data_IF_053154266849
#
_entry.id   IF_053154266849
#
_cell.length_a   1.000
_cell.length_b   1.000
_cell.length_c   1.000
_cell.angle_alpha   90.00
_cell.angle_beta   90.00
_cell.angle_gamma   90.00
#
_symmetry.space_group_name_H-M   'P 1'
#
loop_
_entity.id
_entity.type
_entity.pdbx_description
1 polymer ?
#
# COMPACT_ATOMS: atom_id res chain seq x y z
N UNK A 1 27.00 12.56 -6.60
CA UNK A 1 26.94 11.77 -6.17
C UNK A 1 25.62 10.90 -6.46
N UNK A 2 26.05 9.38 -7.03
CA UNK A 2 25.19 8.29 -7.36
C UNK A 2 23.98 7.95 -6.25
N UNK A 3 23.29 8.77 -6.66
CA UNK A 3 22.16 8.48 -5.66
C UNK A 3 21.07 7.18 -5.85
N UNK A 4 21.64 6.64 -6.93
CA UNK A 4 20.77 5.14 -7.58
C UNK A 4 21.74 4.02 -6.71
N UNK A 5 22.67 4.55 -7.04
CA UNK A 5 23.84 2.91 -5.98
C UNK A 5 23.56 3.22 -4.94
N UNK A 6 23.60 4.27 -4.14
CA UNK A 6 23.31 4.67 -2.74
C UNK A 6 21.72 3.75 -2.35
N UNK A 7 20.81 4.19 -3.18
CA UNK A 7 19.56 3.86 -2.92
C UNK A 7 19.54 2.46 -2.95
N UNK A 8 20.01 1.57 -3.40
CA UNK A 8 20.20 0.43 -4.32
C UNK A 8 21.07 -0.63 -2.86
N UNK A 9 22.28 0.25 -2.30
CA UNK A 9 22.69 -0.20 -1.10
C UNK A 9 22.38 0.02 -0.04
N UNK A 10 21.81 1.07 0.28
CA UNK A 10 20.97 1.01 1.47
C UNK A 10 19.69 -0.11 0.93
N UNK A 11 18.87 -0.41 0.18
CA UNK A 11 18.13 -1.70 -0.14
C UNK A 11 18.88 -2.84 0.39
N UNK A 12 19.61 -3.29 -0.49
CA UNK A 12 20.28 -4.75 -0.05
C UNK A 12 20.95 -4.75 1.17
N UNK A 13 21.24 -3.48 2.26
CA UNK A 13 21.53 -3.66 3.40
C UNK A 13 19.86 -3.79 4.48
N UNK A 14 18.76 -3.97 3.63
CA UNK A 14 17.41 -4.15 4.23
C UNK A 14 16.82 -2.91 5.04
N UNK A 15 17.45 -1.79 4.19
CA UNK A 15 16.87 -0.80 4.95
C UNK A 15 15.05 -0.58 4.81
N UNK A 16 14.51 -0.12 6.01
CA UNK A 16 13.27 0.26 6.11
C UNK A 16 12.58 1.72 5.46
N UNK A 17 13.66 2.51 5.93
CA UNK A 17 13.82 3.68 5.57
C UNK A 17 15.08 4.80 5.64
N UNK A 18 15.26 5.44 4.85
CA UNK A 18 16.51 6.16 4.71
C UNK A 18 16.18 7.52 4.85
N UNK A 19 17.49 8.02 5.51
CA UNK A 19 17.80 9.37 5.74
C UNK A 19 18.85 10.48 5.40
N UNK A 20 18.45 11.69 4.88
CA UNK A 20 18.62 12.84 3.95
C UNK A 20 18.60 13.87 4.78
N UNK A 21 19.63 14.06 5.82
CA UNK A 21 19.67 15.02 6.83
C UNK A 21 20.94 15.76 6.80
N UNK A 22 21.42 17.10 6.90
CA UNK A 22 22.53 17.93 6.97
C UNK A 22 22.84 17.45 8.35
N UNK A 23 24.64 17.69 8.45
CA UNK A 23 24.75 17.39 9.43
C UNK A 23 24.54 16.38 10.05
N UNK A 24 24.20 15.09 9.11
CA UNK A 24 24.88 13.87 9.60
C UNK A 24 25.46 13.02 9.09
N UNK A 25 26.21 11.71 8.58
CA UNK A 25 25.93 10.79 7.53
C UNK A 25 24.70 10.36 7.14
N UNK A 26 24.82 9.72 6.08
CA UNK A 26 23.90 9.05 5.43
C UNK A 26 23.46 8.16 5.77
N UNK A 27 22.03 7.79 6.95
CA UNK A 27 21.68 6.60 7.70
C UNK A 27 20.47 5.99 7.19
N UNK A 28 20.29 4.71 7.31
CA UNK A 28 19.44 4.24 7.19
C UNK A 28 18.63 3.23 8.89
N UNK A 29 17.62 2.99 8.44
CA UNK A 29 17.19 2.51 9.75
C UNK A 29 16.97 0.76 9.05
N UNK A 30 17.20 0.11 9.75
CA UNK A 30 17.28 -1.47 9.34
C UNK A 30 16.90 -1.71 10.88
N UNK A 31 15.77 -3.07 10.86
CA UNK A 31 14.93 -3.72 11.75
C UNK A 31 14.76 -3.37 13.13
N UNK A 32 14.40 -1.94 13.01
CA UNK A 32 14.40 -0.57 14.24
C UNK A 32 15.91 0.36 14.66
N UNK A 33 16.91 -0.39 14.22
CA UNK A 33 18.43 0.02 14.23
C UNK A 33 18.56 1.47 13.38
N UNK A 34 18.75 2.19 13.87
CA UNK A 34 19.60 3.35 12.94
C UNK A 34 21.13 3.23 12.38
N UNK A 35 21.42 2.85 11.44
CA UNK A 35 22.62 2.16 11.11
C UNK A 35 23.37 3.76 9.80
N UNK A 36 24.23 3.82 9.66
CA UNK A 36 25.44 4.48 8.71
C UNK A 36 25.80 3.89 7.87
N UNK A 37 25.35 4.64 5.96
CA UNK A 37 26.22 3.83 4.62
C UNK A 37 27.78 4.15 5.20
N UNK A 38 28.36 5.37 5.70
CA UNK A 38 29.55 6.43 6.11
C UNK A 38 29.35 6.78 7.23
N UNK A 39 30.77 7.18 7.16
CA UNK A 39 31.12 8.19 8.63
C UNK A 39 30.92 9.48 8.35
N UNK A 40 30.43 10.16 6.67
CA UNK A 40 30.82 11.75 6.44
C UNK A 40 29.57 11.97 6.22
N UNK A 41 29.79 12.91 7.45
CA UNK A 41 28.57 14.18 7.57
C UNK A 41 28.15 14.98 6.58
N UNK A 42 26.85 14.86 5.68
CA UNK A 42 26.27 15.53 4.89
C UNK A 42 26.34 17.19 4.90
N UNK A 43 26.85 18.00 4.14
CA UNK A 43 26.41 19.43 4.46
C UNK A 43 25.16 19.70 3.81
N UNK A 44 24.82 20.89 3.64
CA UNK A 44 23.54 21.56 2.61
C UNK A 44 23.69 21.37 1.65
N UNK A 45 24.66 21.73 0.89
CA UNK A 45 24.90 21.43 -0.56
C UNK A 45 24.58 20.21 -1.05
N UNK A 46 25.08 18.85 -0.37
CA UNK A 46 24.95 17.77 -0.86
C UNK A 46 23.65 16.68 -0.04
N UNK A 47 23.19 17.44 0.77
CA UNK A 47 21.32 17.28 0.98
C UNK A 47 20.43 17.57 -0.29
N UNK A 48 20.94 18.78 -1.04
CA UNK A 48 20.30 19.81 -2.02
C UNK A 48 20.61 18.86 -3.18
N UNK A 49 21.54 18.70 -3.60
CA UNK A 49 22.07 17.57 -4.63
C UNK A 49 21.16 16.63 -4.58
N UNK A 50 21.29 15.70 -3.53
CA UNK A 50 20.63 14.08 -3.37
C UNK A 50 19.24 14.40 -3.68
N UNK A 51 18.51 15.53 -2.76
CA UNK A 51 17.04 15.62 -2.93
C UNK A 51 16.93 15.90 -4.61
N UNK A 52 17.51 17.16 -5.29
CA UNK A 52 17.24 17.33 -6.45
C UNK A 52 17.55 16.11 -7.16
N UNK A 53 18.40 15.10 -7.13
CA UNK A 53 18.61 13.65 -8.20
C UNK A 53 17.67 12.48 -7.79
N UNK A 54 17.07 12.94 -6.61
CA UNK A 54 15.71 12.15 -6.28
C UNK A 54 14.25 12.87 -7.12
N UNK A 55 14.09 13.83 -7.20
CA UNK A 55 13.16 14.84 -8.09
C UNK A 55 13.47 14.12 -9.85
N UNK A 56 14.91 14.20 -9.99
CA UNK A 56 14.86 13.86 -11.26
C UNK A 56 14.75 12.52 -12.00
N UNK A 57 15.04 11.29 -10.90
CA UNK A 57 14.85 9.72 -10.65
C UNK A 57 13.04 9.62 -11.13
N UNK A 58 12.45 10.50 -10.20
CA UNK A 58 10.90 10.27 -10.04
C UNK A 58 10.50 10.77 -11.44
N UNK A 59 10.86 11.67 -12.22
CA UNK A 59 10.65 12.54 -13.48
C UNK A 59 9.66 13.53 -12.58
N UNK A 60 9.84 14.23 -11.49
CA UNK A 60 8.67 15.25 -10.70
C UNK A 60 9.34 16.39 -11.22
N UNK A 61 8.30 17.22 -11.07
CA UNK A 61 8.61 18.97 -10.85
C UNK A 61 9.07 19.06 -9.61
N UNK A 62 10.23 19.50 -8.98
CA UNK A 62 10.76 20.02 -7.83
C UNK A 62 9.80 21.40 -7.13
N UNK A 63 9.11 21.97 -8.31
CA UNK A 63 8.68 23.51 -7.75
C UNK A 63 7.81 23.34 -6.60
N UNK A 64 6.53 22.45 -6.61
CA UNK A 64 5.65 22.64 -5.20
C UNK A 64 6.66 22.77 -3.79
N UNK A 65 7.62 21.92 -4.11
CA UNK A 65 8.59 21.58 -2.57
C UNK A 65 9.27 22.96 -2.67
N UNK A 66 9.55 23.11 -3.49
CA UNK A 66 10.84 24.98 -3.34
C UNK A 66 9.73 26.21 -3.06
N UNK A 67 7.90 25.91 -3.48
CA UNK A 67 7.02 26.90 -2.99
C UNK A 67 6.70 26.71 -1.30
N UNK A 68 6.27 25.15 -1.61
CA UNK A 68 5.60 24.80 0.21
C UNK A 68 6.35 24.62 1.33
N UNK A 69 7.93 23.81 0.87
CA UNK A 69 8.67 23.41 1.65
C UNK A 69 8.82 21.73 1.90
N UNK A 70 7.54 21.50 1.62
CA UNK A 70 6.94 20.18 1.39
C UNK A 70 6.10 19.41 0.48
N UNK A 71 7.10 18.42 0.21
CA UNK A 71 6.49 17.57 -0.77
C UNK A 71 6.03 15.60 -0.43
N UNK A 72 5.66 14.97 -0.40
CA UNK A 72 5.16 13.39 -0.89
C UNK A 72 5.23 12.73 -2.28
N UNK A 73 6.03 12.02 -2.67
CA UNK A 73 5.80 11.02 -3.89
C UNK A 73 6.42 9.61 -4.00
N UNK A 74 5.80 8.77 -4.32
CA UNK A 74 6.77 7.47 -4.70
C UNK A 74 7.22 7.72 -6.49
N UNK A 75 8.40 6.51 -6.66
CA UNK A 75 8.82 6.56 -7.65
C UNK A 75 10.06 4.69 -7.32
N UNK A 76 9.77 4.10 -8.35
CA UNK A 76 10.52 3.05 -8.46
C UNK A 76 12.03 3.19 -9.15
N UNK A 77 12.87 2.00 -9.20
CA UNK A 77 14.00 1.83 -9.56
C UNK A 77 13.77 0.56 -9.64
N UNK A 78 13.49 0.34 -11.11
CA UNK A 78 13.32 -0.85 -11.80
C UNK A 78 14.77 -2.00 -11.51
N UNK A 79 14.26 -3.01 -11.52
CA UNK A 79 15.18 -4.54 -10.47
C UNK A 79 15.55 -4.12 -9.07
N UNK A 80 15.13 -3.02 -8.20
CA UNK A 80 15.65 -2.58 -7.08
C UNK A 80 14.54 -2.65 -6.26
N UNK A 81 13.85 -1.47 -6.08
CA UNK A 81 12.87 -1.13 -5.08
C UNK A 81 11.91 -0.47 -5.69
N UNK A 82 10.46 0.20 -4.82
CA UNK A 82 9.77 1.07 -4.98
C UNK A 82 9.83 1.84 -3.45
N UNK A 83 9.77 3.29 -4.15
CA UNK A 83 10.49 3.90 -2.93
C UNK A 83 9.36 5.02 -2.21
N UNK A 84 8.88 5.60 -1.30
CA UNK A 84 8.63 6.48 -0.93
C UNK A 84 8.78 7.68 -0.36
N UNK A 85 8.60 8.74 -0.68
CA UNK A 85 9.69 9.95 -0.48
C UNK A 85 8.85 11.05 0.06
N UNK A 86 9.34 11.16 1.34
CA UNK A 86 8.83 12.80 2.18
C UNK A 86 9.93 13.54 2.18
N UNK A 87 10.02 14.78 0.93
CA UNK A 87 10.74 15.73 1.46
C UNK A 87 10.63 17.26 1.99
N UNK A 88 11.27 17.47 2.92
CA UNK A 88 11.05 18.96 3.94
C UNK A 88 11.78 20.02 3.76
N UNK A 89 11.71 21.10 4.13
CA UNK A 89 12.97 22.02 4.17
C UNK A 89 13.36 22.15 5.93
N UNK A 90 14.71 22.46 6.44
CA UNK A 90 14.61 21.93 7.67
C UNK A 90 16.07 23.07 8.07
N UNK A 91 16.09 24.25 8.79
CA UNK A 91 16.94 25.31 9.23
C UNK A 91 17.74 25.61 7.73
N UNK A 92 16.75 25.48 6.67
CA UNK A 92 17.08 26.15 5.64
C UNK A 92 17.84 24.98 4.38
N UNK A 93 17.83 24.04 4.83
CA UNK A 93 18.37 22.93 3.92
C UNK A 93 17.51 21.75 3.24
N UNK A 94 17.54 21.35 2.29
CA UNK A 94 16.91 20.35 2.35
C UNK A 94 17.13 19.11 2.91
N UNK A 95 16.01 18.24 3.09
CA UNK A 95 16.19 17.26 4.02
C UNK A 95 15.08 15.99 3.16
N UNK A 96 15.22 14.71 3.54
CA UNK A 96 14.20 13.75 2.51
C UNK A 96 14.51 12.34 3.89
N UNK A 97 13.19 11.60 4.04
CA UNK A 97 12.91 10.47 4.48
C UNK A 97 12.36 9.61 3.47
N UNK A 98 13.10 8.67 2.95
CA UNK A 98 13.07 7.77 2.33
C UNK A 98 12.83 5.76 2.83
N UNK A 99 11.10 5.99 2.28
CA UNK A 99 10.45 4.73 3.17
C UNK A 99 11.00 3.32 1.63
N UNK A 100 11.83 2.45 2.21
CA UNK A 100 12.25 1.21 0.89
C UNK A 100 10.48 0.46 0.86
N UNK A 101 9.55 -0.01 -0.41
CA UNK A 101 9.10 -0.69 0.24
C UNK A 101 9.49 -2.41 -0.97
N UNK A 102 9.24 -3.46 0.43
CA UNK A 102 10.05 -4.20 0.21
C UNK A 102 8.58 -4.95 -1.03
N UNK A 103 9.90 -5.82 -2.05
CA UNK A 103 9.17 -7.57 -2.38
C UNK A 103 9.17 -8.67 -1.57
N UNK A 104 10.30 -8.58 -0.63
CA UNK A 104 9.87 -9.43 0.66
C UNK A 104 8.69 -9.34 1.52
N UNK A 105 7.97 -10.62 1.36
CA UNK A 105 7.00 -10.65 1.82
C UNK A 105 7.26 -11.37 3.69
N UNK A 106 6.81 -11.25 4.16
CA UNK A 106 7.26 -12.29 5.59
C UNK A 106 6.33 -13.56 5.61
N UNK A 107 6.60 -14.55 6.04
CA UNK A 107 6.32 -16.02 6.02
C UNK A 107 4.82 -15.82 6.52
N UNK A 108 3.52 -16.61 6.41
CA UNK A 108 2.08 -16.24 7.07
C UNK A 108 2.70 -17.07 8.65
N UNK A 109 2.82 -17.95 8.18
CA UNK A 109 3.62 -18.88 9.96
C UNK A 109 4.41 -18.03 10.72
N UNK A 110 5.87 -17.33 10.31
CA UNK A 110 6.06 -16.54 11.15
C UNK A 110 5.47 -14.97 11.98
N UNK A 111 4.18 -14.77 11.33
CA UNK A 111 3.21 -14.42 11.37
C UNK A 111 2.01 -14.73 12.54
N UNK A 112 2.26 -15.92 12.71
CA UNK A 112 1.04 -16.63 13.43
C UNK A 112 -0.68 -16.75 12.55
N UNK A 113 -0.29 -16.37 11.32
CA UNK A 113 -1.83 -16.37 10.40
C UNK A 113 -2.20 -17.56 10.43
N UNK A 114 -3.55 -18.18 10.89
CA UNK A 114 -4.18 -18.98 10.83
C UNK A 114 -4.22 -19.75 9.50
N UNK A 115 -4.15 -20.99 9.57
CA UNK A 115 -4.61 -21.38 8.02
C UNK A 115 -5.77 -21.37 7.43
N UNK A 116 -6.97 -21.46 8.02
CA UNK A 116 -8.30 -20.93 7.97
C UNK A 116 -8.26 -19.67 7.49
N UNK A 117 -7.25 -18.99 7.82
CA UNK A 117 -7.13 -17.49 7.10
C UNK A 117 -6.62 -17.00 5.45
N UNK A 118 -5.42 -17.73 5.34
CA UNK A 118 -4.40 -18.11 4.19
C UNK A 118 -5.67 -19.21 3.12
N UNK A 119 -6.62 -20.09 3.74
CA UNK A 119 -7.65 -20.80 2.86
C UNK A 119 -8.64 -19.81 2.09
N UNK A 120 -8.92 -18.50 2.10
CA UNK A 120 -9.43 -17.55 2.20
C UNK A 120 -8.86 -17.25 0.77
N UNK A 121 -7.64 -17.54 -0.16
CA UNK A 121 -7.26 -17.56 -0.87
C UNK A 121 -8.08 -18.40 -2.05
N UNK A 122 -8.54 -19.31 -2.08
CA UNK A 122 -9.26 -20.47 -2.40
C UNK A 122 -10.37 -19.84 -3.18
N UNK A 123 -10.88 -18.91 -2.27
CA UNK A 123 -12.58 -17.99 -2.77
C UNK A 123 -12.06 -18.00 -4.09
N UNK A 124 -13.47 -17.91 -4.69
CA UNK A 124 -13.71 -17.48 -6.49
C UNK A 124 -14.64 -15.94 -6.31
N UNK A 125 -15.38 -15.77 -5.30
CA UNK A 125 -15.94 -14.70 -5.70
C UNK A 125 -16.18 -14.32 -4.33
N UNK A 126 -17.17 -13.13 -4.19
CA UNK A 126 -17.48 -12.37 -3.02
C UNK A 126 -16.68 -11.70 -2.17
N UNK A 127 -17.37 -10.81 -0.82
CA UNK A 127 -16.44 -10.19 -0.71
C UNK A 127 -15.33 -10.51 0.76
N UNK A 128 -14.50 -10.07 1.40
CA UNK A 128 -13.07 -10.74 2.45
C UNK A 128 -13.45 -9.46 3.23
N UNK A 129 -13.46 -9.30 4.46
CA UNK A 129 -13.16 -7.99 4.92
C UNK A 129 -11.86 -8.36 5.99
N UNK A 130 -10.80 -7.61 6.09
CA UNK A 130 -10.13 -7.46 7.44
C UNK A 130 -9.53 -6.45 7.64
N UNK A 131 -10.38 -6.51 9.26
CA UNK A 131 -10.54 -5.25 10.25
C UNK A 131 -9.38 -4.79 11.64
N UNK A 132 -9.60 -3.95 12.24
CA UNK A 132 -8.62 -3.99 13.16
C UNK A 132 -8.32 -2.64 13.42
N UNK A 133 -7.14 -2.25 14.18
CA UNK A 133 -6.87 -1.00 14.49
C UNK A 133 -5.31 -0.42 13.49
N UNK A 134 -5.30 0.92 13.47
CA UNK A 134 -3.89 1.27 12.90
C UNK A 134 -2.61 -0.12 13.12
N UNK A 135 -1.94 -0.48 12.76
CA UNK A 135 -0.88 -1.36 13.32
C UNK A 135 -0.72 -2.97 14.05
N UNK A 136 -2.18 -3.20 13.13
CA UNK A 136 -2.89 -4.76 13.37
C UNK A 136 -2.51 -5.82 12.82
N UNK A 137 -1.71 -5.30 11.41
CA UNK A 137 -1.07 -6.62 10.39
C UNK A 137 -2.15 -6.77 9.01
N UNK A 138 -3.34 -5.47 8.99
CA UNK A 138 -4.46 -5.58 8.46
C UNK A 138 -3.74 -6.03 6.71
N UNK A 139 -2.73 -4.64 6.63
CA UNK A 139 -2.25 -5.10 4.71
C UNK A 139 -1.01 -5.86 4.89
N UNK A 140 -0.85 -6.52 5.92
CA UNK A 140 0.55 -7.94 6.20
C UNK A 140 -0.15 -9.28 5.82
N UNK A 141 -1.58 -9.05 6.62
CA UNK A 141 -2.34 -10.24 6.08
C UNK A 141 -3.07 -10.62 4.50
N UNK A 142 -3.70 -8.58 4.41
CA UNK A 142 -3.81 -9.07 2.68
C UNK A 142 -3.22 -9.32 1.93
N UNK A 143 -2.03 -8.71 1.66
CA UNK A 143 -0.59 -9.13 1.06
C UNK A 143 -0.14 -10.51 1.29
N UNK A 144 -0.07 -10.98 2.28
CA UNK A 144 -0.01 -12.70 2.16
C UNK A 144 -0.87 -13.36 1.65
N UNK A 145 -2.05 -13.34 2.01
CA UNK A 145 -3.16 -13.68 0.79
C UNK A 145 -2.92 -13.55 -1.15
N UNK A 146 -3.42 -12.23 -1.16
CA UNK A 146 -2.60 -12.18 -2.19
C UNK A 146 -1.81 -13.09 -3.24
N UNK A 147 -0.32 -12.72 -2.34
CA UNK A 147 0.53 -13.79 -2.39
C UNK A 147 0.22 -14.73 -2.47
N UNK A 148 -0.36 -15.62 -2.23
CA UNK A 148 -1.22 -16.87 -2.37
C UNK A 148 -1.72 -17.15 -3.27
N UNK A 149 -2.36 -16.68 -3.54
CA UNK A 149 -3.54 -16.49 -5.03
C UNK A 149 -2.54 -16.26 -5.84
N UNK A 150 -1.26 -15.59 -6.17
CA UNK A 150 -0.44 -15.30 -7.51
C UNK A 150 0.31 -16.01 -7.24
N UNK A 151 1.01 -17.10 -6.45
CA UNK A 151 1.43 -18.31 -6.41
C UNK A 151 0.75 -19.86 -6.69
N UNK A 152 -1.05 -19.73 -6.70
CA UNK A 152 -1.61 -20.82 -6.95
C UNK A 152 -2.38 -20.65 -8.05
N UNK A 153 -2.87 -19.61 -8.69
CA UNK A 153 -4.53 -19.36 -9.83
C UNK A 153 -3.52 -19.09 -10.63
N UNK A 154 -4.18 -18.58 -11.74
CA UNK A 154 -4.03 -18.29 -13.29
C UNK A 154 -5.04 -17.43 -13.02
N UNK A 155 -4.73 -15.76 -12.66
CA UNK A 155 -6.11 -14.65 -12.87
C UNK A 155 -5.45 -13.31 -12.39
N UNK A 156 -6.39 -12.63 -13.00
CA UNK A 156 -5.84 -10.89 -12.85
C UNK A 156 -6.25 -10.38 -11.69
N UNK A 157 -5.12 -10.08 -10.74
CA UNK A 157 -5.13 -9.42 -9.28
C UNK A 157 -4.90 -8.04 -10.09
N UNK A 158 -5.72 -7.15 -9.32
CA UNK A 158 -5.75 -5.96 -9.34
C UNK A 158 -5.89 -5.15 -7.96
N UNK A 159 -4.60 -4.22 -7.46
CA UNK A 159 -4.61 -3.58 -5.92
C UNK A 159 -4.68 -2.10 -6.23
N UNK A 160 -5.22 -1.64 -5.65
CA UNK A 160 -5.55 -0.53 -5.36
C UNK A 160 -5.54 -0.34 -3.66
N UNK A 161 -4.42 0.88 -3.61
CA UNK A 161 -3.96 1.23 -2.20
C UNK A 161 -2.79 3.20 -2.16
N UNK A 162 -3.33 3.27 -0.67
CA UNK A 162 -2.68 4.33 -0.54
C UNK A 162 -2.50 4.26 0.74
N UNK A 163 -0.82 4.41 0.98
CA UNK A 163 0.07 4.02 -0.18
C UNK A 163 0.22 2.51 -0.44
N UNK A 164 1.19 1.86 -1.42
CA UNK A 164 1.70 0.77 -1.67
C UNK A 164 2.63 0.23 -0.45
N UNK A 165 1.75 -0.60 0.42
CA UNK A 165 3.46 -1.49 1.51
C UNK A 165 3.77 -2.36 1.30
N UNK A 166 3.31 -3.80 -0.02
CA UNK A 166 4.00 -4.47 -0.18
C UNK A 166 4.39 -4.44 -2.04
N UNK A 167 4.90 -4.91 -2.40
CA UNK A 167 5.24 -4.97 -4.00
C UNK A 167 4.85 -6.86 -4.27
N UNK A 168 3.93 -7.26 -5.28
CA UNK A 168 4.06 -8.05 -5.96
C UNK A 168 4.73 -8.69 -7.30
N UNK A 169 5.81 -9.61 -7.04
CA UNK A 169 6.07 -10.34 -8.76
C UNK A 169 5.16 -10.56 -9.34
N UNK A 170 4.53 -10.94 -10.79
CA UNK A 170 3.67 -11.67 -11.60
C UNK A 170 4.54 -13.11 -11.57
N UNK A 171 3.57 -13.82 -10.78
CA UNK A 171 4.00 -15.50 -10.93
C UNK A 171 2.89 -16.43 -11.67
N UNK A 172 2.15 -16.69 -11.40
CA UNK A 172 0.88 -17.36 -12.02
C UNK A 172 -0.01 -16.12 -12.49
N UNK A 173 -0.49 -15.73 -11.58
CA UNK A 173 -1.28 -14.42 -11.77
C UNK A 173 -0.58 -13.16 -12.66
N UNK A 174 -1.45 -12.17 -13.07
CA UNK A 174 -0.82 -10.77 -13.64
C UNK A 174 -1.52 -9.92 -12.52
N UNK A 175 -0.55 -9.05 -11.37
CA UNK A 175 -0.73 -8.60 -10.60
C UNK A 175 -0.78 -6.93 -11.03
N UNK A 176 -1.53 -6.30 -11.24
CA UNK A 176 -1.84 -4.45 -11.31
C UNK A 176 -1.91 -4.00 -10.12
N UNK A 177 -1.13 -3.49 -9.58
CA UNK A 177 -0.92 -2.49 -8.18
C UNK A 177 -1.08 -1.02 -8.47
N UNK A 178 -1.75 -0.48 -8.32
CA UNK A 178 -2.26 1.28 -8.28
C UNK A 178 -1.83 1.40 -7.11
N UNK A 179 -1.02 2.73 -7.11
CA UNK A 179 -1.27 3.89 -5.84
C UNK A 179 -2.08 4.97 -5.82
N UNK A 180 -2.95 4.76 -5.27
CA UNK A 180 -3.85 6.63 -5.29
C UNK A 180 -3.13 7.56 -5.03
N UNK A 181 -3.52 8.71 -5.56
CA UNK A 181 -2.69 9.94 -5.74
C UNK A 181 -1.33 9.83 -6.60
N UNK A 182 -0.97 8.78 -6.96
CA UNK A 182 0.25 8.63 -8.01
C UNK A 182 -0.31 7.77 -9.16
N UNK A 183 -0.69 6.62 -9.20
CA UNK A 183 -1.24 5.86 -10.56
C UNK A 183 -2.66 6.52 -10.81
N UNK A 184 -3.33 6.93 -9.91
CA UNK A 184 -4.55 7.48 -9.89
C UNK A 184 -5.53 8.59 -9.16
N UNK A 185 -6.30 8.54 -9.93
CA UNK A 185 -6.58 10.07 -8.33
C UNK A 185 -7.65 9.69 -7.09
N UNK A 186 -8.48 8.28 -7.53
CA UNK A 186 -8.95 8.07 -6.34
C UNK A 186 -9.31 6.87 -6.14
N UNK A 187 -10.05 6.24 -5.30
CA UNK A 187 -10.14 4.23 -4.76
C UNK A 187 -11.51 4.06 -5.66
N UNK A 188 -12.63 5.25 -5.88
CA UNK A 188 -14.11 5.00 -6.58
C UNK A 188 -13.20 5.28 -8.41
N UNK A 189 -12.86 6.19 -9.06
CA UNK A 189 -11.99 6.50 -10.23
C UNK A 189 -11.49 5.26 -10.31
N UNK A 190 -10.65 4.46 -9.77
CA UNK A 190 -9.40 3.30 -9.84
C UNK A 190 -10.67 1.99 -9.63
N UNK A 191 -11.85 1.74 -8.83
CA UNK A 191 -12.35 0.75 -8.73
C UNK A 191 -13.28 0.76 -9.97
N UNK A 192 -13.84 1.44 -10.74
CA UNK A 192 -14.60 1.69 -11.95
C UNK A 192 -13.81 1.19 -13.08
N UNK A 193 -12.45 1.75 -13.01
CA UNK A 193 -11.57 1.79 -14.21
C UNK A 193 -11.21 0.26 -13.87
N UNK A 194 -10.56 -0.52 -13.03
CA UNK A 194 -10.54 -2.28 -12.88
C UNK A 194 -11.77 -3.08 -13.10
N UNK A 195 -12.45 -2.49 -13.31
CA UNK A 195 -13.86 -3.18 -13.60
C UNK A 195 -14.04 -3.65 -15.05
N UNK A 196 -13.36 -2.56 -15.71
CA UNK A 196 -13.42 -2.98 -17.25
C UNK A 196 -11.82 -3.25 -17.93
N UNK A 197 -10.67 -3.70 -16.45
CA UNK A 197 -9.56 -4.44 -16.98
C UNK A 197 -9.39 -6.12 -17.13
N UNK A 198 -10.59 -6.66 -17.19
CA UNK A 198 -11.00 -7.80 -16.46
C UNK A 198 -10.44 -8.69 -15.50
N UNK A 199 -10.56 -7.94 -14.36
CA UNK A 199 -9.77 -8.19 -13.00
C UNK A 199 -10.93 -9.83 -12.43
N UNK A 200 -9.94 -10.33 -11.64
CA UNK A 200 -10.81 -11.81 -11.08
C UNK A 200 -10.60 -11.15 -9.52
N UNK A 201 -9.68 -10.92 -8.91
CA UNK A 201 -9.36 -10.68 -7.66
C UNK A 201 -8.85 -9.04 -7.99
N UNK A 202 -9.80 -8.38 -6.96
CA UNK A 202 -9.57 -7.19 -6.43
C UNK A 202 -9.01 -6.97 -4.97
N UNK A 203 -7.87 -6.09 -4.45
CA UNK A 203 -8.15 -5.62 -3.40
C UNK A 203 -8.42 -4.18 -3.51
N UNK A 204 -9.08 -3.61 -2.53
CA UNK A 204 -9.17 -2.35 -2.00
C UNK A 204 -8.63 -2.05 -0.83
N UNK A 205 -7.24 -1.22 -0.72
CA UNK A 205 -6.25 -0.81 0.68
C UNK A 205 -7.60 -0.31 1.91
N UNK A 206 -8.69 0.26 1.26
CA UNK A 206 -9.70 0.76 2.24
C UNK A 206 -10.86 0.93 1.24
N UNK A 207 -12.19 1.33 2.24
CA UNK A 207 -13.36 1.46 2.13
C UNK A 207 -14.00 2.78 2.59
N UNK A 208 -13.94 4.10 2.67
CA UNK A 208 -14.41 5.13 3.40
C UNK A 208 -15.86 5.31 2.93
N UNK A 209 -15.70 5.51 2.15
CA UNK A 209 -17.05 6.63 1.15
C UNK A 209 -18.38 5.32 0.45
N UNK A 210 -19.69 6.10 0.41
CA UNK A 210 -20.65 5.81 0.06
C UNK A 210 -20.71 4.56 -1.12
N UNK A 211 -20.20 5.96 -1.89
CA UNK A 211 -20.31 5.09 -3.39
C UNK A 211 -18.58 4.44 -3.36
N UNK A 212 -17.89 4.07 -2.99
CA UNK A 212 -16.53 2.92 -2.88
C UNK A 212 -16.79 1.67 -2.14
N UNK A 213 -18.00 1.69 -1.55
CA UNK A 213 -18.47 0.87 -0.92
C UNK A 213 -19.44 0.15 -1.82
N UNK A 214 -20.86 1.02 -2.49
CA UNK A 214 -21.46 0.31 -3.04
C UNK A 214 -20.87 -0.19 -4.62
N UNK A 215 -19.86 0.35 -4.96
CA UNK A 215 -19.55 -0.27 -6.39
C UNK A 215 -18.95 -1.61 -6.08
N UNK A 216 -18.16 -2.11 -5.01
CA UNK A 216 -16.97 -3.01 -4.37
C UNK A 216 -18.57 -4.18 -4.10
N UNK A 217 -19.37 -3.70 -3.35
CA UNK A 217 -20.48 -4.67 -3.37
C UNK A 217 -20.99 -5.11 -4.18
N UNK A 218 -21.54 -4.21 -5.25
CA UNK A 218 -21.98 -4.47 -6.75
C UNK A 218 -20.96 -5.65 -7.28
N UNK A 219 -19.78 -5.32 -7.84
CA UNK A 219 -18.42 -6.02 -8.30
C UNK A 219 -18.56 -7.04 -7.43
N UNK A 220 -18.46 -7.64 -6.09
CA UNK A 220 -18.81 -8.86 -5.25
C UNK A 220 -19.96 -9.82 -5.82
N UNK A 221 -21.45 -9.25 -6.19
CA UNK A 221 -22.52 -9.79 -6.42
C UNK A 221 -21.81 -10.55 -7.79
N UNK A 222 -21.47 -9.54 -8.96
CA UNK A 222 -21.08 -9.76 -10.42
C UNK A 222 -20.38 -11.08 -10.21
N UNK A 223 -19.72 -10.68 -9.64
CA UNK A 223 -18.61 -12.75 -9.25
C UNK A 223 -17.48 -12.20 -9.13
N UNK A 224 -16.80 -11.26 -8.74
CA UNK A 224 -15.43 -10.49 -8.55
C UNK A 224 -14.92 -11.14 -7.08
N UNK A 225 -14.13 -11.51 -6.87
CA UNK A 225 -13.24 -11.44 -5.22
C UNK A 225 -12.85 -10.68 -5.18
N UNK A 226 -13.46 -9.74 -3.89
CA UNK A 226 -12.76 -8.32 -3.58
C UNK A 226 -12.21 -8.50 -2.40
N UNK A 227 -11.19 -8.03 -1.65
CA UNK A 227 -10.57 -8.06 -0.72
C UNK A 227 -10.85 -6.67 0.06
N UNK A 228 -10.50 -5.93 1.64
CA UNK A 228 -10.73 -5.01 1.70
C UNK A 228 -10.08 -4.83 3.10
N UNK A 229 -9.62 -3.90 3.50
CA UNK A 229 -9.76 -3.22 5.34
C UNK A 229 -10.68 -2.34 5.98
N UNK A 230 -10.69 -1.84 6.80
CA UNK A 230 -11.59 -1.64 7.66
C UNK A 230 -10.98 -1.22 9.03
N UNK A 231 -10.69 0.14 9.61
CA UNK A 231 -10.41 0.55 11.00
C UNK A 231 -11.70 0.45 12.00
N UNK A 232 -12.28 -0.59 11.81
CA UNK A 232 -13.25 -0.80 13.07
C UNK A 232 -12.73 -2.05 13.47
N UNK A 233 -13.70 -2.07 15.10
CA UNK A 233 -13.06 -3.56 16.37
C UNK A 233 -14.44 -3.95 15.86
N UNK A 234 -14.25 -5.48 15.98
CA UNK A 234 -15.58 -6.43 15.51
C UNK A 234 -16.04 -6.35 14.55
N UNK A 235 -16.69 -7.70 13.85
CA UNK A 235 -17.60 -7.84 13.09
C UNK A 235 -18.68 -7.04 13.38
N UNK A 236 -19.69 -7.15 13.75
CA UNK A 236 -21.03 -6.72 13.95
C UNK A 236 -20.68 -5.05 13.74
N UNK A 237 -19.63 -4.20 14.08
CA UNK A 237 -19.67 -2.93 14.20
C UNK A 237 -18.86 -2.44 12.91
N UNK A 238 -18.55 -3.74 12.38
CA UNK A 238 -17.75 -3.28 10.81
C UNK A 238 -19.22 -3.23 9.66
N UNK A 239 -20.08 -4.41 10.10
CA UNK A 239 -21.35 -4.67 9.27
C UNK A 239 -22.13 -3.49 9.37
N UNK A 240 -22.46 -2.25 10.97
CA UNK A 240 -22.97 -1.47 11.10
C UNK A 240 -22.57 -0.36 10.58
N UNK A 241 -21.05 -0.21 10.34
CA UNK A 241 -20.10 0.98 9.69
C UNK A 241 -20.44 1.12 8.63
N UNK A 242 -20.35 -0.39 7.75
CA UNK A 242 -20.65 0.11 5.98
C UNK A 242 -21.85 0.03 5.62
N UNK A 243 -22.96 -0.37 6.50
CA UNK A 243 -24.58 0.46 6.27
C UNK A 243 -24.82 1.41 6.65
N UNK A 244 -23.99 2.29 7.80
CA UNK A 244 -24.55 3.61 8.38
C UNK A 244 -23.61 4.08 7.52
N UNK A 245 -22.47 3.90 6.25
CA UNK A 245 -22.26 5.08 4.99
C UNK A 245 -23.40 5.23 4.15
N UNK A 246 -24.70 4.31 4.06
CA UNK A 246 -25.83 4.80 3.36
C UNK A 246 -26.87 5.83 3.77
N UNK A 247 -27.18 5.81 2.86
CA UNK A 247 -28.62 7.37 2.64
C UNK A 247 -29.75 6.03 3.83
N UNK A 248 -30.36 6.23 4.78
CA UNK A 248 -31.22 5.36 5.41
C UNK A 248 -32.29 4.91 4.23
N UNK A 249 -32.60 5.34 3.43
CA UNK A 249 -33.33 4.75 2.36
C UNK A 249 -32.96 3.44 1.59
N UNK A 250 -31.97 3.03 1.81
CA UNK A 250 -31.19 2.41 1.11
C UNK A 250 -30.38 1.18 1.63
N UNK A 251 -30.23 1.64 3.39
CA UNK A 251 -29.56 0.43 4.89
C UNK A 251 -30.07 -0.42 4.39
N UNK A 252 -31.45 -0.66 4.10
CA UNK A 252 -32.37 -2.50 4.29
C UNK A 252 -31.33 -3.24 3.03
N UNK A 253 -31.55 -2.29 1.60
CA UNK A 253 -31.19 -2.76 0.64
C UNK A 253 -29.44 -3.37 0.47
N UNK A 254 -28.68 -2.21 1.37
CA UNK A 254 -27.31 -2.61 1.68
C UNK A 254 -27.15 -3.84 2.05
N UNK A 255 -27.85 -3.73 3.07
CA UNK A 255 -27.28 -5.00 4.24
C UNK A 255 -28.09 -6.51 3.97
N UNK A 256 -29.07 -6.54 2.92
CA UNK A 256 -29.28 -7.68 2.28
C UNK A 256 -28.21 -8.01 1.38
N UNK A 257 -27.72 -7.37 1.11
CA UNK A 257 -26.27 -7.45 -0.64
C UNK A 257 -25.35 -7.74 -0.07
N UNK A 258 -25.16 -7.07 1.31
CA UNK A 258 -23.60 -7.88 2.10
C UNK A 258 -23.95 -8.77 2.17
N UNK A 259 -25.07 -9.62 3.18
CA UNK A 259 -25.29 -10.31 3.43
C UNK A 259 -25.26 -11.45 2.33
N UNK A 260 -25.25 -11.68 0.98
CA UNK A 260 -25.10 -12.69 0.18
C UNK A 260 -23.55 -12.42 -0.40
N UNK A 261 -22.73 -11.55 -0.25
CA UNK A 261 -21.59 -11.62 -0.62
C UNK A 261 -20.47 -11.42 0.30
N UNK A 262 -20.41 -11.49 1.56
CA UNK A 262 -19.75 -11.28 2.87
C UNK A 262 -19.35 -12.97 2.69
N UNK A 263 -18.07 -13.43 2.64
CA UNK A 263 -17.48 -14.38 3.22
C UNK A 263 -17.02 -14.68 4.25
N UNK A 264 -16.46 -13.40 4.38
CA UNK A 264 -15.70 -13.52 6.13
C UNK A 264 -15.21 -12.08 6.46
N UNK A 265 -15.63 -11.67 7.66
CA UNK A 265 -15.16 -10.37 8.65
C UNK A 265 -14.10 -10.78 9.28
N UNK A 266 -12.76 -10.87 9.27
CA UNK A 266 -11.70 -11.57 9.97
C UNK A 266 -11.10 -10.10 10.95
N UNK A 267 -10.54 -10.21 11.92
CA UNK A 267 -11.02 -9.51 13.20
C UNK A 267 -9.38 -9.62 13.77
N UNK A 268 -8.42 -8.71 13.45
CA UNK A 268 -7.04 -8.41 13.98
C UNK A 268 -7.15 -8.03 15.10
N UNK A 269 -7.19 -8.58 16.33
CA UNK A 269 -7.02 -7.70 18.30
C UNK A 269 -5.49 -7.88 18.16
#
# INVERSE_FOLDING_TARGET
>A
MDVKKILKEATDNGASDIFIVAGRPLTYKSKGVMECLNEIRMIPKETFEFVTSIYALAERDISKFEETGDDDFSFAIPGVSRYRVSTFKQRGSYSAVIRVISFTLPKPSDLHIPDSVMELAETNNGMVLVTGPAGSGKSTTLACIIDQINHEKEEHIITLEDPLEFLHRHDKCIVSQREINTDTESYLTALRAALRQSPDVILLGEMRDYETINTAVTAAETGHLIFSSLHTIGAANTIDRIIDAFPASQQHQIAIQLASVLQLSLIHI
#
